data_IF_473571463948
#
_entry.id   IF_473571463948
#
_cell.length_a   1.000
_cell.length_b   1.000
_cell.length_c   1.000
_cell.angle_alpha   90.00
_cell.angle_beta   90.00
_cell.angle_gamma   90.00
#
_symmetry.space_group_name_H-M   'P 1'
#
loop_
_entity.id
_entity.type
_entity.pdbx_description
1 polymer ?
#
# COMPACT_ATOMS: atom_id res chain seq x y z
N UNK A 1 3.36 -51.69 -109.70
CA UNK A 1 4.44 -51.89 -108.61
C UNK A 1 4.45 -50.69 -107.90
N UNK A 2 4.32 -49.31 -108.52
CA UNK A 2 3.84 -48.05 -108.03
C UNK A 2 2.92 -47.82 -106.72
N UNK A 3 1.73 -48.88 -105.85
CA UNK A 3 1.02 -48.84 -104.99
C UNK A 3 2.12 -49.41 -103.50
N UNK A 4 2.93 -49.95 -103.94
CA UNK A 4 3.57 -50.76 -102.42
C UNK A 4 4.40 -49.61 -101.85
N UNK A 5 5.01 -48.61 -102.97
CA UNK A 5 6.28 -47.82 -102.88
C UNK A 5 5.40 -46.40 -102.64
N UNK A 6 4.16 -46.29 -102.54
CA UNK A 6 3.49 -45.13 -101.80
C UNK A 6 2.93 -45.72 -100.88
N UNK A 7 2.49 -46.49 -100.47
CA UNK A 7 1.83 -47.27 -99.06
C UNK A 7 3.51 -47.03 -98.04
N UNK A 8 4.10 -47.58 -98.29
CA UNK A 8 5.63 -47.54 -97.60
C UNK A 8 5.81 -46.40 -97.01
N UNK A 9 6.15 -45.49 -98.38
CA UNK A 9 6.07 -43.76 -97.94
C UNK A 9 5.19 -43.17 -97.14
N UNK A 10 4.29 -43.17 -97.12
CA UNK A 10 2.64 -42.70 -96.25
C UNK A 10 3.16 -43.41 -94.94
N UNK A 11 3.86 -44.62 -94.54
CA UNK A 11 4.24 -45.37 -93.36
C UNK A 11 5.20 -44.62 -92.95
N UNK A 12 5.88 -44.61 -93.49
CA UNK A 12 7.22 -43.98 -92.77
C UNK A 12 6.65 -42.61 -92.03
N UNK A 13 6.37 -41.68 -93.34
CA UNK A 13 5.33 -40.26 -92.77
C UNK A 13 4.89 -40.53 -91.44
N UNK A 14 3.97 -41.22 -90.93
CA UNK A 14 2.99 -41.27 -90.11
C UNK A 14 4.23 -41.97 -88.82
N UNK A 15 5.17 -42.86 -89.02
CA UNK A 15 5.90 -43.23 -88.13
C UNK A 15 6.79 -41.79 -87.52
N UNK A 16 6.99 -41.41 -88.59
CA UNK A 16 8.18 -39.78 -88.24
C UNK A 16 6.85 -38.81 -87.60
N UNK A 17 5.92 -39.20 -88.01
CA UNK A 17 4.61 -37.92 -87.19
C UNK A 17 4.50 -38.24 -85.63
N UNK A 18 4.55 -39.50 -85.98
CA UNK A 18 3.99 -40.34 -84.27
C UNK A 18 5.33 -39.90 -83.92
N UNK A 19 6.69 -40.13 -83.73
CA UNK A 19 7.62 -39.97 -83.03
C UNK A 19 7.56 -38.37 -82.78
N UNK A 20 7.65 -37.39 -83.53
CA UNK A 20 7.52 -35.65 -83.61
C UNK A 20 6.27 -35.36 -82.03
N UNK A 21 5.43 -36.40 -82.46
CA UNK A 21 4.14 -35.71 -81.58
C UNK A 21 4.97 -36.98 -80.03
N UNK A 22 5.20 -37.69 -80.37
CA UNK A 22 5.66 -38.18 -79.05
C UNK A 22 6.70 -37.15 -77.90
N UNK A 23 7.63 -36.56 -78.70
CA UNK A 23 8.75 -35.78 -78.20
C UNK A 23 7.93 -34.70 -77.72
N UNK A 24 7.11 -34.26 -78.75
CA UNK A 24 6.77 -32.50 -78.42
C UNK A 24 5.82 -32.75 -76.93
N UNK A 25 4.83 -34.21 -76.27
CA UNK A 25 4.07 -34.45 -75.33
C UNK A 25 5.32 -34.67 -74.61
N UNK A 26 6.18 -35.48 -74.68
CA UNK A 26 7.82 -35.52 -73.62
C UNK A 26 8.12 -34.04 -72.97
N UNK A 27 8.37 -33.28 -74.15
CA UNK A 27 8.78 -31.78 -73.76
C UNK A 27 7.93 -31.17 -73.22
N UNK A 28 6.58 -31.00 -73.83
CA UNK A 28 5.82 -30.86 -72.98
C UNK A 28 5.30 -30.91 -71.13
N UNK A 29 5.26 -32.51 -71.47
CA UNK A 29 5.44 -32.83 -69.97
C UNK A 29 6.33 -32.37 -68.67
N UNK A 30 7.88 -32.35 -69.58
CA UNK A 30 8.93 -32.24 -68.68
C UNK A 30 8.80 -30.49 -68.28
N UNK A 31 8.16 -29.71 -69.02
CA UNK A 31 8.02 -28.26 -68.92
C UNK A 31 7.01 -28.24 -67.69
N UNK A 32 5.75 -28.51 -67.73
CA UNK A 32 4.58 -28.59 -66.85
C UNK A 32 5.07 -29.31 -65.67
N UNK A 33 6.03 -30.31 -65.64
CA UNK A 33 6.36 -31.04 -64.71
C UNK A 33 7.38 -29.59 -63.27
N UNK A 34 8.36 -28.93 -64.59
CA UNK A 34 9.27 -28.11 -64.10
C UNK A 34 8.24 -26.71 -63.67
N UNK A 35 7.09 -26.00 -64.04
CA UNK A 35 6.51 -25.04 -63.91
C UNK A 35 5.50 -25.31 -62.81
N UNK A 36 5.03 -26.78 -62.37
CA UNK A 36 4.31 -26.85 -60.90
C UNK A 36 5.57 -27.26 -60.19
N UNK A 37 6.73 -27.36 -60.07
CA UNK A 37 7.54 -27.16 -59.22
C UNK A 37 8.14 -25.86 -58.59
N UNK A 38 8.77 -25.44 -59.48
CA UNK A 38 8.44 -23.34 -59.55
C UNK A 38 7.36 -23.13 -58.32
N UNK A 39 6.11 -23.26 -59.12
CA UNK A 39 4.89 -23.31 -58.32
C UNK A 39 4.78 -23.03 -56.99
N UNK A 40 5.10 -24.55 -56.44
CA UNK A 40 5.01 -25.19 -55.53
C UNK A 40 6.20 -24.62 -54.82
N UNK A 41 6.95 -24.20 -55.40
CA UNK A 41 8.38 -23.22 -54.38
C UNK A 41 7.90 -22.12 -54.10
N UNK A 42 7.07 -21.91 -54.87
CA UNK A 42 7.29 -20.10 -54.67
C UNK A 42 5.81 -20.10 -54.32
N UNK A 43 4.67 -20.82 -53.79
CA UNK A 43 3.75 -20.91 -52.89
C UNK A 43 4.31 -21.07 -51.61
N UNK A 44 5.05 -22.09 -51.31
CA UNK A 44 6.17 -21.91 -49.99
C UNK A 44 6.70 -21.12 -49.35
N UNK A 45 7.17 -20.15 -50.22
CA UNK A 45 8.22 -18.88 -50.02
C UNK A 45 6.97 -18.18 -49.71
N UNK A 46 6.48 -17.86 -50.42
CA UNK A 46 4.86 -17.23 -50.65
C UNK A 46 4.20 -17.22 -48.62
N UNK A 47 4.09 -18.75 -48.34
CA UNK A 47 3.52 -18.77 -47.43
C UNK A 47 4.50 -18.45 -46.26
N UNK A 48 5.34 -18.75 -46.13
CA UNK A 48 6.59 -18.41 -45.06
C UNK A 48 6.90 -16.84 -45.10
N UNK A 49 6.78 -16.13 -46.10
CA UNK A 49 7.06 -14.45 -45.75
C UNK A 49 5.61 -14.23 -45.26
N UNK A 50 4.73 -14.65 -45.80
CA UNK A 50 3.24 -14.09 -45.03
C UNK A 50 3.18 -14.60 -43.63
N UNK A 51 3.36 -15.52 -43.08
CA UNK A 51 3.80 -15.81 -41.59
C UNK A 51 4.44 -14.99 -40.86
N UNK A 52 6.42 -14.57 -41.61
CA UNK A 52 6.78 -13.71 -40.82
C UNK A 52 6.17 -12.16 -40.83
N UNK A 53 5.46 -12.03 -41.52
CA UNK A 53 4.73 -10.89 -41.86
C UNK A 53 3.63 -10.54 -40.60
N UNK A 54 2.78 -11.62 -40.13
CA UNK A 54 1.99 -11.81 -39.50
C UNK A 54 2.47 -11.94 -38.09
N UNK A 55 3.69 -12.34 -38.03
CA UNK A 55 4.68 -12.24 -36.51
C UNK A 55 4.79 -10.98 -36.18
N UNK A 56 5.73 -10.68 -37.46
CA UNK A 56 5.72 -9.03 -37.21
C UNK A 56 4.99 -8.07 -36.75
N UNK A 57 3.75 -8.02 -37.00
CA UNK A 57 2.68 -6.83 -37.05
C UNK A 57 1.79 -7.34 -35.53
N UNK A 58 2.15 -8.89 -35.50
CA UNK A 58 1.94 -9.21 -33.73
C UNK A 58 3.22 -8.79 -32.59
N UNK A 59 4.48 -8.56 -32.91
CA UNK A 59 5.42 -8.07 -32.14
C UNK A 59 5.11 -6.66 -32.43
N UNK A 60 4.39 -5.57 -32.94
CA UNK A 60 4.76 -3.87 -33.38
C UNK A 60 3.24 -3.86 -32.54
N UNK A 61 1.95 -4.82 -32.69
CA UNK A 61 1.23 -4.59 -31.49
C UNK A 61 1.29 -4.71 -30.18
N UNK A 62 2.28 -5.79 -29.82
CA UNK A 62 2.54 -6.61 -28.40
C UNK A 62 3.54 -5.16 -27.79
N UNK A 63 4.47 -4.78 -28.72
CA UNK A 63 4.97 -3.21 -28.08
C UNK A 63 4.70 -2.46 -27.83
N UNK A 64 3.98 -1.85 -28.47
CA UNK A 64 2.83 -0.51 -28.95
C UNK A 64 1.72 -1.24 -27.36
N UNK A 65 1.44 -1.86 -26.83
CA UNK A 65 0.83 -2.28 -25.59
C UNK A 65 2.11 -2.04 -24.47
N UNK A 66 2.86 -2.56 -24.35
CA UNK A 66 3.93 -3.12 -23.42
C UNK A 66 4.00 -1.26 -22.87
N UNK A 67 4.08 -0.39 -24.48
CA UNK A 67 4.73 1.17 -23.69
C UNK A 67 3.54 1.88 -23.43
N UNK A 68 2.24 1.28 -24.00
CA UNK A 68 1.16 2.04 -23.45
C UNK A 68 0.91 1.47 -21.60
N UNK A 69 1.43 0.67 -21.32
CA UNK A 69 1.19 -0.12 -19.83
C UNK A 69 2.55 0.82 -19.32
N UNK A 70 3.28 0.64 -19.55
CA UNK A 70 5.07 1.07 -18.72
C UNK A 70 4.26 2.90 -18.49
N UNK A 71 3.52 3.64 -19.33
CA UNK A 71 3.28 4.60 -19.01
C UNK A 71 1.85 4.95 -18.11
N UNK A 72 1.42 4.07 -18.47
CA UNK A 72 0.01 3.79 -16.99
C UNK A 72 0.62 3.88 -15.50
N UNK A 73 1.80 2.33 -15.53
CA UNK A 73 2.15 2.24 -14.95
C UNK A 73 2.91 3.05 -13.80
N UNK A 74 3.81 4.46 -14.76
CA UNK A 74 4.09 5.66 -14.62
C UNK A 74 3.33 6.58 -13.79
N UNK A 75 2.29 6.78 -14.41
CA UNK A 75 1.30 7.48 -13.81
C UNK A 75 0.77 7.30 -12.23
N UNK A 76 0.36 5.95 -12.36
CA UNK A 76 0.09 5.29 -11.19
C UNK A 76 0.71 4.97 -10.10
N UNK A 77 2.31 5.01 -10.40
CA UNK A 77 3.51 5.65 -9.30
C UNK A 77 3.53 6.90 -9.00
N UNK A 78 3.45 7.65 -9.37
CA UNK A 78 3.41 8.97 -9.01
C UNK A 78 2.16 9.46 -8.36
N UNK A 79 1.06 8.76 -8.76
CA UNK A 79 -0.16 8.90 -7.75
C UNK A 79 -0.04 8.71 -6.64
N UNK A 80 0.56 7.44 -6.55
CA UNK A 80 0.53 6.64 -5.43
C UNK A 80 1.72 7.36 -4.32
N UNK A 81 2.45 7.78 -4.92
CA UNK A 81 3.72 8.51 -4.14
C UNK A 81 3.00 9.78 -3.74
N UNK A 82 2.18 10.77 -4.38
CA UNK A 82 1.25 11.48 -3.52
C UNK A 82 0.50 11.55 -2.81
N UNK A 83 -0.47 10.08 -2.18
CA UNK A 83 -1.00 9.74 -1.68
C UNK A 83 -0.38 9.22 -0.50
N UNK A 84 0.36 8.63 -0.38
CA UNK A 84 1.30 8.34 0.66
C UNK A 84 2.25 9.49 0.99
N UNK A 85 2.35 10.33 0.38
CA UNK A 85 2.98 11.76 1.07
C UNK A 85 1.80 12.14 2.10
N UNK A 86 0.60 12.39 1.28
CA UNK A 86 -0.87 13.10 1.84
C UNK A 86 -1.10 12.48 3.15
N UNK A 87 -1.02 10.86 3.33
CA UNK A 87 -1.18 9.97 4.58
C UNK A 87 -0.26 10.21 5.70
N UNK A 88 1.17 10.65 5.10
CA UNK A 88 2.01 10.85 6.35
C UNK A 88 1.93 12.16 7.10
N UNK A 89 1.32 13.47 5.95
CA UNK A 89 1.25 14.40 6.32
C UNK A 89 0.03 14.57 7.44
N UNK A 90 -0.95 13.94 7.24
CA UNK A 90 -2.26 13.67 7.75
C UNK A 90 -1.71 13.23 9.16
N UNK A 91 -1.03 11.68 9.24
CA UNK A 91 -0.23 11.00 10.15
C UNK A 91 0.35 11.84 11.41
N UNK A 92 1.02 12.68 10.69
CA UNK A 92 2.36 13.94 11.78
C UNK A 92 1.48 14.93 11.60
N UNK A 93 0.00 15.44 11.58
CA UNK A 93 -0.99 16.16 11.79
C UNK A 93 -1.65 15.66 13.11
N UNK A 94 -2.25 15.24 12.85
CA UNK A 94 -2.78 14.02 14.45
C UNK A 94 -1.71 13.85 15.41
N UNK A 95 -0.59 13.40 15.17
CA UNK A 95 0.46 13.23 16.57
C UNK A 95 1.26 14.85 17.15
N UNK A 96 0.73 15.85 16.30
CA UNK A 96 1.54 16.83 16.60
C UNK A 96 -0.27 17.30 17.46
N UNK A 97 -1.51 17.53 16.78
CA UNK A 97 -2.58 17.51 17.77
C UNK A 97 -2.27 16.55 18.92
N UNK A 98 -2.38 15.65 19.05
CA UNK A 98 -2.46 14.65 20.53
C UNK A 98 -1.21 15.52 21.48
N UNK A 99 0.00 15.54 20.69
CA UNK A 99 0.87 16.01 21.81
C UNK A 99 0.67 17.49 22.04
N UNK A 100 -0.34 18.67 21.29
CA UNK A 100 -0.15 20.05 21.50
C UNK A 100 -1.19 20.05 22.86
N UNK A 101 -2.55 19.08 22.69
CA UNK A 101 -3.22 19.30 23.59
C UNK A 101 -3.06 19.03 25.03
N UNK A 102 -1.71 17.45 24.54
CA UNK A 102 -1.58 16.69 26.26
C UNK A 102 -0.83 17.56 26.86
N UNK A 103 0.45 18.29 26.09
CA UNK A 103 1.32 19.52 26.53
C UNK A 103 0.59 21.07 27.57
N UNK A 104 -0.76 21.24 26.36
CA UNK A 104 -1.44 22.18 27.14
C UNK A 104 -1.86 21.98 27.96
N UNK A 105 -2.69 20.68 28.31
CA UNK A 105 -3.35 20.43 29.58
C UNK A 105 -2.42 20.02 30.81
N UNK A 106 -0.70 19.69 30.42
CA UNK A 106 -0.18 19.29 31.30
C UNK A 106 0.70 20.36 31.78
N UNK A 107 0.73 21.65 31.06
CA UNK A 107 0.87 22.86 31.30
C UNK A 107 -0.07 23.26 32.44
N UNK A 108 -0.86 23.23 32.90
CA UNK A 108 -1.45 23.93 33.81
C UNK A 108 -1.43 22.81 35.25
N UNK A 109 -0.55 21.88 35.30
CA UNK A 109 -0.58 21.04 36.63
C UNK A 109 0.90 21.32 37.16
N UNK A 110 1.00 21.44 38.10
CA UNK A 110 2.34 21.58 38.89
C UNK A 110 3.30 19.81 38.74
N UNK A 111 1.75 18.98 39.75
CA UNK A 111 2.79 17.64 39.98
C UNK A 111 2.21 16.39 39.16
N UNK A 112 0.86 16.66 38.89
CA UNK A 112 0.17 15.76 38.03
C UNK A 112 0.92 15.57 36.39
N UNK A 113 0.92 14.85 35.61
CA UNK A 113 0.98 14.27 34.16
C UNK A 113 0.01 13.59 34.00
N UNK A 114 -1.13 13.94 32.79
CA UNK A 114 -1.45 13.20 31.90
C UNK A 114 -1.50 12.44 30.64
N UNK A 115 -1.04 11.60 30.77
CA UNK A 115 -1.34 11.15 28.94
C UNK A 115 -2.66 10.27 28.31
N UNK A 116 -3.08 11.39 27.32
CA UNK A 116 -4.74 11.76 26.86
C UNK A 116 -3.92 10.73 26.14
N UNK A 117 -2.90 10.59 25.17
CA UNK A 117 -3.45 9.71 23.58
C UNK A 117 -2.03 8.71 24.29
N UNK A 118 -2.29 7.20 23.54
CA UNK A 118 -1.16 6.31 23.58
C UNK A 118 -0.75 5.79 21.84
N UNK A 119 -0.05 5.61 21.29
CA UNK A 119 0.42 4.71 20.07
C UNK A 119 -0.10 3.48 19.92
N UNK A 120 -0.83 3.07 19.58
CA UNK A 120 -0.80 1.88 18.66
C UNK A 120 0.25 0.86 18.01
N UNK A 121 0.04 -0.46 17.98
CA UNK A 121 1.23 -1.35 16.98
C UNK A 121 1.14 -0.74 16.11
N UNK A 122 0.08 -0.66 15.38
CA UNK A 122 -0.27 0.14 13.80
C UNK A 122 -0.27 1.31 13.33
N UNK A 123 0.40 1.92 14.49
CA UNK A 123 0.80 3.43 14.10
C UNK A 123 -0.40 4.63 14.70
N UNK A 124 -1.25 4.41 14.94
CA UNK A 124 -2.71 4.89 15.32
C UNK A 124 -2.09 5.64 16.26
N UNK A 125 -3.22 6.35 16.89
CA UNK A 125 -3.30 6.71 18.29
C UNK A 125 -4.82 6.75 18.97
N UNK A 126 -4.78 6.36 19.95
CA UNK A 126 -6.11 5.81 20.48
C UNK A 126 -6.12 6.83 22.06
N UNK A 127 -7.12 7.47 22.52
CA UNK A 127 -7.62 7.99 23.60
C UNK A 127 -7.05 7.00 25.05
N UNK A 128 -6.69 7.68 25.45
CA UNK A 128 -6.53 7.24 27.42
C UNK A 128 -6.48 8.39 27.66
N UNK A 129 -6.45 8.26 29.69
CA UNK A 129 -6.41 9.21 30.49
C UNK A 129 -5.30 8.49 31.63
N UNK A 130 -4.61 8.31 32.12
CA UNK A 130 -3.73 8.13 32.57
C UNK A 130 -3.09 9.27 33.33
N UNK A 131 -3.15 9.16 34.90
CA UNK A 131 -2.58 10.19 35.28
C UNK A 131 -1.41 9.72 35.91
N UNK A 132 -0.06 10.12 35.67
CA UNK A 132 1.52 10.12 36.14
C UNK A 132 2.49 10.44 37.00
N UNK A 133 3.20 10.23 37.29
CA UNK A 133 4.15 10.96 38.61
C UNK A 133 5.47 11.00 37.47
N UNK A 134 6.26 11.69 37.10
CA UNK A 134 7.92 11.58 37.24
C UNK A 134 8.10 10.16 36.75
N UNK A 135 6.74 10.20 35.81
CA UNK A 135 6.96 8.70 34.30
C UNK A 135 6.12 7.30 35.28
N UNK A 136 5.54 7.09 36.57
CA UNK A 136 5.52 6.09 37.12
C UNK A 136 3.54 6.53 37.12
N UNK A 137 2.87 5.76 36.65
CA UNK A 137 1.59 5.90 36.94
C UNK A 137 0.71 6.02 38.14
N UNK A 138 -0.32 6.37 38.35
CA UNK A 138 -0.69 6.52 39.52
C UNK A 138 -0.93 5.69 40.47
N UNK A 139 -1.37 4.32 39.44
CA UNK A 139 -2.08 2.98 40.62
C UNK A 139 -0.16 2.65 41.39
N UNK A 140 0.81 2.82 40.74
CA UNK A 140 2.29 2.72 41.41
C UNK A 140 2.65 3.35 41.96
N UNK A 141 1.95 4.63 42.40
CA UNK A 141 2.45 5.89 43.18
C UNK A 141 2.06 4.92 45.06
N UNK A 142 2.94 5.90 46.06
CA UNK A 142 2.57 5.83 47.40
C UNK A 142 1.80 6.58 47.99
N UNK A 143 1.09 6.23 48.90
CA UNK A 143 -0.37 6.68 49.41
C UNK A 143 -0.20 8.16 49.58
N UNK A 144 1.05 8.61 49.50
CA UNK A 144 1.91 10.02 50.19
C UNK A 144 1.49 11.00 48.98
N UNK A 145 2.05 10.37 48.22
CA UNK A 145 2.11 11.01 46.74
C UNK A 145 0.67 10.55 45.65
N UNK A 146 -0.23 10.09 46.29
CA UNK A 146 -1.97 9.64 45.40
C UNK A 146 -2.43 11.27 45.93
N UNK A 147 -2.19 11.27 47.16
CA UNK A 147 -2.66 12.62 47.99
C UNK A 147 -2.61 13.34 47.45
N UNK A 148 -0.79 14.17 46.91
CA UNK A 148 -0.26 15.41 46.73
C UNK A 148 -1.11 15.30 45.27
N UNK A 149 -1.14 14.06 44.36
CA UNK A 149 -1.56 14.21 42.92
C UNK A 149 -3.12 14.80 43.02
N UNK A 150 -3.94 14.55 43.91
CA UNK A 150 -5.32 14.64 44.00
C UNK A 150 -5.30 16.24 44.41
N UNK A 151 -4.75 16.83 45.47
CA UNK A 151 -4.58 17.69 45.87
C UNK A 151 -4.24 18.76 44.84
N UNK A 152 -3.23 18.09 43.63
CA UNK A 152 -2.66 19.12 42.36
C UNK A 152 -4.50 19.35 41.58
N UNK A 153 -4.42 18.08 41.20
CA UNK A 153 -5.62 18.06 40.42
C UNK A 153 -6.94 19.41 40.88
N UNK A 154 -6.90 18.80 41.96
CA UNK A 154 -8.23 19.89 43.08
C UNK A 154 -8.25 21.40 42.58
N UNK A 155 -6.49 21.92 42.93
CA UNK A 155 -6.55 23.00 43.18
C UNK A 155 -6.46 23.83 41.72
N UNK A 156 -5.96 22.63 40.63
CA UNK A 156 -6.00 23.28 38.77
C UNK A 156 -7.41 23.25 38.71
N UNK A 157 -7.79 22.00 38.95
CA UNK A 157 -9.58 22.56 38.35
C UNK A 157 -10.66 23.67 39.20
N UNK A 158 -10.11 24.08 40.67
CA UNK A 158 -10.86 24.79 41.59
C UNK A 158 -10.17 26.41 40.96
N UNK A 159 -9.03 26.55 40.42
CA UNK A 159 -8.38 27.79 39.64
C UNK A 159 -9.41 27.64 38.34
N UNK A 160 -9.40 27.03 37.99
CA UNK A 160 -9.89 26.70 36.40
C UNK A 160 -11.71 27.21 36.44
N UNK A 161 -12.18 26.70 37.37
CA UNK A 161 -13.91 26.24 37.29
C UNK A 161 -14.44 27.74 38.19
N UNK A 162 -13.31 28.45 38.93
CA UNK A 162 -13.48 29.66 40.25
C UNK A 162 -14.23 29.31 41.43
N UNK A 163 -13.93 27.86 41.40
CA UNK A 163 -14.80 27.12 42.47
C UNK A 163 -14.16 27.37 43.64
N UNK A 164 -14.37 27.14 44.92
CA UNK A 164 -13.63 27.01 46.18
C UNK A 164 -14.16 26.41 47.19
N UNK A 165 -13.88 24.82 47.32
CA UNK A 165 -15.36 24.36 47.98
C UNK A 165 -13.69 23.28 49.36
N UNK A 166 -14.47 23.47 51.08
CA UNK A 166 -13.78 23.04 52.07
C UNK A 166 -13.48 21.45 51.46
N UNK A 167 -12.15 21.34 51.53
CA UNK A 167 -11.77 20.10 51.73
C UNK A 167 -11.21 18.89 52.61
N UNK A 168 -11.93 17.93 53.20
CA UNK A 168 -11.24 17.12 54.00
C UNK A 168 -9.87 15.86 54.01
N UNK A 169 -9.06 16.12 53.97
CA UNK A 169 -7.69 15.04 53.71
C UNK A 169 -8.00 13.44 54.85
N UNK A 170 -8.71 12.80 54.61
CA UNK A 170 -8.25 11.58 55.37
C UNK A 170 -6.95 10.75 55.71
N UNK A 171 -6.17 10.53 56.80
CA UNK A 171 -5.12 10.04 57.13
C UNK A 171 -3.96 10.29 56.89
N UNK A 172 -4.17 12.51 57.27
CA UNK A 172 -3.56 13.34 57.06
C UNK A 172 -1.98 13.12 57.65
N UNK A 173 -1.85 12.33 58.85
CA UNK A 173 -0.63 11.62 59.60
C UNK A 173 0.18 10.72 58.22
N UNK A 174 -0.56 10.21 57.29
CA UNK A 174 0.29 8.87 56.19
C UNK A 174 1.39 9.95 55.23
N UNK A 175 1.38 11.45 55.81
CA UNK A 175 1.71 12.65 54.39
C UNK A 175 2.77 13.33 54.99
N UNK A 176 3.96 13.29 54.85
CA UNK A 176 4.58 14.25 55.85
C UNK A 176 4.74 15.61 55.24
N UNK A 177 4.52 15.86 54.10
CA UNK A 177 3.92 17.34 53.69
C UNK A 177 3.36 17.04 52.56
N UNK A 178 2.08 18.04 52.77
CA UNK A 178 1.22 18.15 51.81
C UNK A 178 1.30 19.36 50.88
N UNK A 179 1.11 19.11 50.05
CA UNK A 179 1.02 20.13 49.14
C UNK A 179 -0.10 21.12 49.24
N UNK A 180 0.28 22.74 48.67
CA UNK A 180 -0.61 23.28 49.68
C UNK A 180 -1.47 24.08 49.19
N UNK A 181 -3.50 24.09 49.51
CA UNK A 181 -4.16 24.53 48.55
C UNK A 181 -4.46 25.71 49.06
N UNK A 182 -5.07 26.68 48.17
CA UNK A 182 -6.08 28.03 48.64
C UNK A 182 -7.21 27.93 48.91
N UNK A 183 -7.35 27.04 49.84
CA UNK A 183 -9.06 26.45 50.40
C UNK A 183 -8.93 26.23 52.44
N UNK A 184 -10.03 26.05 52.47
CA UNK A 184 -9.95 25.45 53.92
C UNK A 184 -9.58 24.01 54.08
N UNK A 185 -8.91 23.54 54.71
CA UNK A 185 -8.60 21.95 54.91
C UNK A 185 -8.58 21.69 56.06
N UNK A 186 -9.18 20.91 55.91
CA UNK A 186 -9.94 19.62 57.45
C UNK A 186 -9.29 18.55 57.18
N UNK A 187 -7.97 18.28 57.92
CA UNK A 187 -7.25 17.36 57.73
C UNK A 187 -7.40 15.97 59.30
N UNK A 188 -7.74 15.15 58.58
CA UNK A 188 -8.21 14.10 59.75
C UNK A 188 -7.05 13.02 59.81
N UNK A 189 -6.40 12.90 61.05
CA UNK A 189 -5.52 12.33 61.80
C UNK A 189 -6.21 11.82 62.83
N UNK A 190 -5.49 10.29 62.64
CA UNK A 190 -5.60 9.42 63.90
C UNK A 190 -5.05 9.81 64.96
N UNK A 191 -5.15 9.58 66.51
CA UNK A 191 -4.28 9.85 66.96
C UNK A 191 -4.58 8.68 68.40
N UNK A 192 -3.37 7.78 68.45
CA UNK A 192 -4.09 6.74 69.76
C UNK A 192 -4.19 7.79 71.38
N UNK A 193 -3.77 8.83 71.60
CA UNK A 193 -4.14 9.29 73.10
C UNK A 193 -5.30 9.73 72.93
N UNK A 194 -5.82 9.97 71.86
CA UNK A 194 -7.31 10.96 72.08
C UNK A 194 -8.40 9.74 72.12
N UNK A 195 -9.17 9.82 73.41
CA UNK A 195 -10.36 9.13 72.70
C UNK A 195 -11.83 9.33 72.32
N UNK A 196 -11.84 10.60 72.18
CA UNK A 196 -12.55 11.89 71.77
C UNK A 196 -12.38 12.30 70.64
N UNK A 197 -13.43 12.84 69.80
CA UNK A 197 -12.53 13.86 68.75
C UNK A 197 -12.46 15.24 69.27
N UNK A 198 -11.65 15.89 68.66
CA UNK A 198 -10.64 16.67 69.15
C UNK A 198 -10.20 17.69 67.89
N UNK A 199 -11.02 18.91 67.85
CA UNK A 199 -10.48 20.15 66.95
C UNK A 199 -9.35 20.96 67.48
N UNK A 200 -8.00 20.91 66.38
CA UNK A 200 -7.02 21.12 66.96
C UNK A 200 -6.68 22.48 65.71
#
# INVERSE_FOLDING_TARGET
PGYAERRAKVVRYIEEAREKIGRIQSDQQAERDRLNSQLSQLNMELTRVSQVLAAKAQLDETRARVDELKAEQRTQAAALEEIDRKLAMCEDFTRYRCQFITDSVNSRFKLARFRLFTQQVNGGMADCCDVMVGGVAYKGLNKAMKKNVGLDIINTLSEHYGIRVPLVVDNAESVTKLQEIDTQVIRLVVSENDKELRIV
#
